data_IF_104938576840
#
_entry.id   IF_104938576840
#
_cell.length_a   1.000
_cell.length_b   1.000
_cell.length_c   1.000
_cell.angle_alpha   90.00
_cell.angle_beta   90.00
_cell.angle_gamma   90.00
#
_symmetry.space_group_name_H-M   'P 1'
#
loop_
_entity.id
_entity.type
_entity.pdbx_description
1 polymer ?
#
# COMPACT_ATOMS: atom_id res chain seq x y z
N UNK A 1 -20.12 7.59 -12.90
CA UNK A 1 -19.63 8.84 -12.51
C UNK A 1 -18.82 9.18 -12.86
N UNK A 2 -17.99 10.12 -13.22
CA UNK A 2 -16.92 10.90 -13.55
C UNK A 2 -16.02 10.43 -12.02
N UNK A 3 -14.47 10.34 -12.45
CA UNK A 3 -13.57 11.10 -11.14
C UNK A 3 -13.77 12.65 -10.70
N UNK A 4 -14.20 13.23 -11.70
CA UNK A 4 -14.90 14.77 -10.88
C UNK A 4 -16.28 14.53 -9.90
N UNK A 5 -16.97 13.74 -10.47
CA UNK A 5 -18.52 13.78 -10.21
C UNK A 5 -17.54 12.74 -8.73
N UNK A 6 -17.29 11.66 -8.71
CA UNK A 6 -16.80 11.10 -7.23
C UNK A 6 -16.16 11.69 -6.37
N UNK A 7 -14.98 12.78 -6.53
CA UNK A 7 -14.82 14.01 -5.91
C UNK A 7 -15.74 14.86 -4.95
N UNK A 8 -16.53 15.35 -5.85
CA UNK A 8 -17.67 15.68 -5.46
C UNK A 8 -18.54 15.29 -4.58
N UNK A 9 -19.11 13.94 -4.74
CA UNK A 9 -19.96 13.40 -3.96
C UNK A 9 -18.81 13.08 -2.54
N UNK A 10 -17.40 12.84 -2.22
CA UNK A 10 -16.69 13.19 -1.19
C UNK A 10 -16.60 14.56 -0.44
N UNK A 11 -16.45 14.90 -1.37
CA UNK A 11 -16.18 16.89 -0.54
C UNK A 11 -17.41 17.17 0.37
N UNK A 12 -18.35 16.84 -0.87
CA UNK A 12 -20.07 17.21 0.11
C UNK A 12 -19.95 16.12 1.41
N UNK A 13 -19.14 15.23 1.83
CA UNK A 13 -19.37 14.55 3.16
C UNK A 13 -18.23 15.55 4.08
N UNK A 14 -17.86 16.28 3.46
CA UNK A 14 -16.70 16.84 4.41
C UNK A 14 -15.19 15.87 4.24
N UNK A 15 -14.93 14.92 3.31
CA UNK A 15 -14.10 14.29 3.30
C UNK A 15 -12.78 14.27 2.17
N UNK A 16 -12.28 13.72 2.24
CA UNK A 16 -11.01 14.05 1.50
C UNK A 16 -10.78 12.53 0.59
N UNK A 17 -10.70 12.22 -0.62
CA UNK A 17 -10.22 11.16 -1.02
C UNK A 17 -8.52 11.06 -1.10
N UNK A 18 -7.70 11.04 -0.76
CA UNK A 18 -6.61 11.06 -0.64
C UNK A 18 -5.75 10.21 -1.36
N UNK A 19 -6.37 8.52 -0.86
CA UNK A 19 -5.49 7.50 -1.96
C UNK A 19 -6.16 6.42 -2.35
N UNK A 20 -5.56 5.95 -3.73
CA UNK A 20 -6.40 5.02 -4.02
C UNK A 20 -5.36 3.09 -4.80
N UNK A 21 -6.26 2.55 -4.67
CA UNK A 21 -5.70 1.34 -4.72
C UNK A 21 -5.98 0.32 -6.49
N UNK A 22 -4.83 0.49 -7.16
CA UNK A 22 -5.43 0.13 -8.56
C UNK A 22 -4.18 -0.69 -9.06
N UNK A 23 -4.91 -1.59 -10.21
CA UNK A 23 -4.05 -2.72 -10.47
C UNK A 23 -4.09 -2.61 -11.38
N UNK A 24 -2.88 -3.03 -12.43
CA UNK A 24 -2.69 -3.56 -13.80
C UNK A 24 -1.78 -4.35 -13.90
N UNK A 25 -1.50 -5.75 -13.95
CA UNK A 25 -0.70 -6.62 -14.66
C UNK A 25 0.38 -6.15 -15.10
N UNK A 26 1.71 -6.75 -14.80
CA UNK A 26 2.85 -6.69 -15.65
C UNK A 26 2.38 -7.40 -17.11
N UNK A 27 2.98 -6.03 -18.16
CA UNK A 27 2.55 -6.49 -19.67
C UNK A 27 3.09 -7.96 -20.33
N UNK A 28 2.43 -8.93 -20.51
CA UNK A 28 3.59 -9.70 -21.72
C UNK A 28 4.04 -9.01 -22.90
N UNK A 29 5.17 -9.81 -23.25
CA UNK A 29 5.96 -8.76 -24.35
C UNK A 29 5.10 -8.71 -25.56
N UNK A 30 5.26 -7.19 -26.04
CA UNK A 30 4.79 -6.31 -27.02
C UNK A 30 3.85 -5.35 -26.31
N UNK A 31 3.31 -5.74 -25.46
CA UNK A 31 2.21 -4.81 -24.79
C UNK A 31 2.47 -3.80 -23.85
N UNK A 32 3.89 -3.57 -23.42
CA UNK A 32 4.73 -2.24 -23.17
C UNK A 32 3.81 -1.02 -22.96
N UNK A 33 3.55 -0.76 -24.48
CA UNK A 33 3.28 0.80 -24.73
C UNK A 33 1.61 1.00 -24.23
N UNK A 34 0.36 -0.14 -24.48
CA UNK A 34 -0.74 0.07 -24.32
C UNK A 34 -0.72 0.31 -22.65
N UNK A 35 0.08 -0.68 -22.02
CA UNK A 35 -0.30 -0.81 -20.81
C UNK A 35 0.17 0.88 -20.20
N UNK A 36 1.50 1.21 -20.85
CA UNK A 36 1.57 2.77 -20.27
C UNK A 36 0.48 4.05 -20.90
N UNK A 37 0.13 3.46 -21.85
CA UNK A 37 -1.06 4.58 -22.16
C UNK A 37 -2.48 4.03 -21.30
N UNK A 38 -2.30 3.21 -21.01
CA UNK A 38 -3.13 3.02 -19.49
C UNK A 38 -3.32 3.41 -18.70
N UNK A 39 -2.00 3.33 -18.09
CA UNK A 39 -0.95 3.77 -17.01
C UNK A 39 -1.76 5.48 -16.95
N UNK A 40 -1.31 5.79 -17.87
CA UNK A 40 -1.24 7.93 -18.12
C UNK A 40 -2.29 7.88 -17.95
N UNK A 41 -3.94 7.62 -18.34
CA UNK A 41 -5.38 7.66 -18.65
C UNK A 41 -5.57 7.46 -17.05
N UNK A 42 -5.13 6.19 -16.42
CA UNK A 42 -5.55 5.69 -15.13
C UNK A 42 -5.06 7.05 -14.14
N UNK A 43 -3.84 7.28 -14.49
CA UNK A 43 -3.39 8.66 -13.69
C UNK A 43 -4.27 9.72 -13.27
N UNK A 44 -4.14 10.21 -15.09
CA UNK A 44 -5.42 11.53 -15.10
C UNK A 44 -6.60 11.05 -14.33
N UNK A 45 -6.90 10.29 -14.86
CA UNK A 45 -8.86 9.92 -13.81
C UNK A 45 -8.21 9.79 -12.39
N UNK A 46 -7.38 9.60 -11.76
CA UNK A 46 -6.82 9.49 -10.16
C UNK A 46 -6.47 11.17 -10.11
N UNK A 47 -5.98 11.85 -10.80
CA UNK A 47 -5.57 13.35 -10.43
C UNK A 47 -7.04 14.25 -10.94
N UNK A 48 -7.99 13.63 -11.36
CA UNK A 48 -9.18 14.24 -11.44
C UNK A 48 -9.99 14.42 -10.31
N UNK A 49 -10.34 12.95 -9.78
CA UNK A 49 -10.86 12.66 -8.58
C UNK A 49 -9.90 12.91 -7.28
N UNK A 50 -8.84 13.56 -7.08
CA UNK A 50 -8.15 14.52 -6.08
C UNK A 50 -7.39 13.86 -5.24
N UNK A 51 -6.88 12.70 -5.78
CA UNK A 51 -5.83 11.77 -5.01
C UNK A 51 -4.34 12.26 -4.34
N UNK A 52 -3.63 12.57 -3.59
CA UNK A 52 -2.42 12.75 -3.60
C UNK A 52 -1.54 11.49 -3.82
N UNK A 53 -1.84 9.97 -3.39
CA UNK A 53 -1.03 8.43 -4.01
C UNK A 53 -1.68 7.96 -4.73
N UNK A 54 -1.23 6.97 -5.42
CA UNK A 54 -1.78 5.57 -5.72
C UNK A 54 -0.73 4.64 -4.92
N UNK A 55 -1.47 3.20 -4.76
CA UNK A 55 -0.87 2.10 -3.99
C UNK A 55 -1.59 1.07 -5.39
N UNK A 56 -0.25 0.16 -5.64
CA UNK A 56 -0.83 -1.20 -5.99
C UNK A 56 -0.48 -2.50 -4.90
N UNK A 57 -1.22 -3.67 -5.42
CA UNK A 57 -0.23 -4.92 -5.12
C UNK A 57 -0.90 -5.93 -6.27
N UNK A 58 -0.16 -7.20 -5.86
CA UNK A 58 0.77 -8.11 -7.29
C UNK A 58 0.01 -9.47 -6.65
N UNK A 59 -1.24 -9.70 -6.88
CA UNK A 59 -1.31 -11.38 -6.63
C UNK A 59 -0.85 -12.55 -7.78
N UNK A 60 0.00 -11.95 -9.02
CA UNK A 60 1.11 -12.45 -9.79
C UNK A 60 2.30 -13.06 -9.56
N UNK A 61 2.77 -12.46 -8.33
CA UNK A 61 3.90 -12.32 -7.45
C UNK A 61 3.80 -14.33 -6.83
N UNK A 62 2.86 -14.98 -6.76
CA UNK A 62 2.91 -16.24 -6.52
C UNK A 62 3.19 -17.23 -7.31
N UNK A 63 3.55 -16.51 -8.43
CA UNK A 63 3.99 -17.11 -9.54
C UNK A 63 5.57 -16.69 -9.96
N UNK A 64 6.04 -15.98 -9.43
CA UNK A 64 7.39 -15.59 -9.77
C UNK A 64 8.49 -16.48 -8.98
N UNK A 65 9.45 -17.26 -9.82
CA UNK A 65 10.25 -17.96 -9.31
C UNK A 65 11.88 -17.58 -9.74
N UNK A 66 11.86 -16.30 -10.22
CA UNK A 66 13.09 -16.41 -10.45
C UNK A 66 13.72 -14.29 -10.09
N UNK A 67 15.23 -14.25 -10.08
CA UNK A 67 15.16 -12.66 -9.76
C UNK A 67 14.99 -11.82 -11.01
N UNK A 68 15.19 -12.39 -12.08
CA UNK A 68 14.93 -11.38 -13.51
C UNK A 68 13.71 -11.15 -13.52
N UNK A 69 12.66 -12.35 -13.28
CA UNK A 69 11.32 -12.10 -13.12
C UNK A 69 11.26 -10.66 -12.08
N UNK A 70 11.62 -10.98 -10.57
CA UNK A 70 11.26 -9.95 -9.68
C UNK A 70 12.26 -8.46 -10.68
N UNK A 71 13.07 -8.59 -10.86
CA UNK A 71 13.62 -7.20 -11.29
C UNK A 71 12.78 -6.59 -12.25
N UNK A 72 12.08 -7.49 -13.73
CA UNK A 72 11.29 -6.92 -14.40
C UNK A 72 9.87 -6.25 -13.48
N UNK A 73 9.42 -6.89 -12.41
CA UNK A 73 8.78 -5.63 -11.62
C UNK A 73 9.13 -4.67 -11.12
N UNK A 74 10.34 -4.36 -10.58
CA UNK A 74 11.54 -3.29 -10.18
C UNK A 74 10.98 -1.98 -10.70
N UNK A 75 11.33 -2.64 -12.74
CA UNK A 75 11.70 -1.48 -13.23
C UNK A 75 10.18 -1.11 -13.97
N UNK A 76 8.80 -2.06 -14.03
CA UNK A 76 7.41 -1.59 -14.38
C UNK A 76 7.06 -0.96 -13.25
N UNK A 77 7.29 -0.96 -11.97
CA UNK A 77 6.59 -0.13 -10.58
C UNK A 77 7.89 1.53 -10.78
N UNK A 78 8.63 1.28 -11.15
CA UNK A 78 9.66 2.63 -11.37
C UNK A 78 9.55 2.88 -12.55
N UNK A 79 9.08 2.65 -13.25
CA UNK A 79 7.91 3.36 -14.95
C UNK A 79 6.53 3.79 -14.19
N UNK A 80 6.04 3.11 -13.84
CA UNK A 80 4.47 3.65 -12.94
C UNK A 80 5.08 5.01 -12.17
N UNK A 81 5.83 4.83 -11.35
CA UNK A 81 6.01 5.63 -10.38
C UNK A 81 6.99 7.03 -10.96
N UNK A 82 7.20 6.43 -12.01
CA UNK A 82 8.50 8.22 -12.38
C UNK A 82 6.60 8.56 -13.22
N UNK A 83 5.92 8.18 -13.57
CA UNK A 83 4.72 8.41 -14.71
C UNK A 83 3.95 9.36 -13.54
N UNK A 84 3.63 8.79 -12.09
CA UNK A 84 2.77 9.51 -11.10
C UNK A 84 3.94 10.95 -10.33
N UNK A 85 5.09 10.41 -10.70
CA UNK A 85 5.96 11.52 -9.86
C UNK A 85 6.21 12.80 -10.88
N UNK A 86 5.73 12.52 -12.01
CA UNK A 86 6.08 13.77 -13.30
C UNK A 86 4.84 13.99 -13.25
N UNK A 87 3.63 13.80 -12.84
CA UNK A 87 2.23 14.35 -12.29
C UNK A 87 1.52 14.97 -11.20
N UNK A 88 3.04 14.99 -10.10
CA UNK A 88 2.44 15.18 -8.52
C UNK A 88 2.04 14.22 -7.68
N UNK A 89 1.96 12.85 -8.40
CA UNK A 89 1.37 11.64 -7.44
C UNK A 89 2.72 11.12 -7.01
N UNK A 90 2.30 10.08 -5.50
CA UNK A 90 3.13 9.31 -5.17
C UNK A 90 2.67 7.92 -5.67
N UNK A 91 3.65 6.70 -5.44
CA UNK A 91 3.24 5.64 -6.12
C UNK A 91 3.97 4.83 -4.95
N UNK A 92 2.85 4.15 -4.72
CA UNK A 92 3.11 2.69 -3.23
C UNK A 92 3.23 1.14 -3.90
N UNK A 93 3.92 0.62 -3.60
CA UNK A 93 3.28 -0.54 -3.28
C UNK A 93 3.05 -1.37 -1.93
N UNK A 94 1.72 -2.16 -1.90
CA UNK A 94 0.79 -2.64 -0.97
C UNK A 94 1.55 -3.73 -0.61
N UNK A 95 2.27 -4.54 0.58
CA UNK A 95 2.20 -6.18 0.48
C UNK A 95 0.98 -6.88 1.15
N UNK A 96 0.63 -8.16 0.96
CA UNK A 96 0.36 -9.49 1.92
C UNK A 96 1.34 -10.03 2.30
N UNK A 97 1.02 -11.21 2.44
CA UNK A 97 1.75 -12.13 3.21
C UNK A 97 2.68 -13.03 2.36
N UNK A 98 2.02 -12.93 1.19
CA UNK A 98 2.84 -13.75 -0.10
C UNK A 98 4.38 -13.06 -0.13
N UNK A 99 4.55 -11.76 -0.51
CA UNK A 99 5.62 -11.09 -0.61
C UNK A 99 6.81 -11.08 0.45
N UNK A 100 6.56 -11.79 1.28
CA UNK A 100 7.39 -11.68 2.59
C UNK A 100 8.18 -13.85 2.14
N UNK A 101 7.66 -14.38 1.09
CA UNK A 101 8.09 -15.14 0.20
C UNK A 101 9.50 -15.21 0.19
N UNK A 102 10.12 -16.86 -0.57
CA UNK A 102 11.63 -16.35 -1.19
C UNK A 102 11.71 -16.60 -2.84
N UNK A 103 12.14 -16.21 -3.39
CA UNK A 103 12.50 -16.67 -4.42
C UNK A 103 14.03 -16.45 -4.97
N UNK A 104 14.90 -17.44 -5.21
CA UNK A 104 16.15 -17.60 -5.50
C UNK A 104 16.89 -17.46 -3.84
N UNK A 105 16.11 -17.61 -3.32
CA UNK A 105 17.03 -17.34 -1.70
C UNK A 105 16.93 -15.65 -0.85
N UNK A 106 16.01 -15.15 -1.91
CA UNK A 106 16.09 -13.60 -1.63
C UNK A 106 14.36 -13.14 -0.95
N UNK A 107 13.99 -12.49 -0.51
CA UNK A 107 12.46 -12.32 -0.26
C UNK A 107 12.22 -11.23 -0.86
N UNK A 108 10.83 -11.60 -1.60
CA UNK A 108 10.47 -10.67 -2.61
C UNK A 108 10.03 -9.02 -2.06
N UNK A 109 9.53 -8.61 -1.04
CA UNK A 109 9.55 -7.10 -0.28
C UNK A 109 10.42 -6.97 -0.01
N UNK A 110 11.88 -7.32 0.28
CA UNK A 110 13.27 -7.07 0.54
C UNK A 110 14.03 -6.57 -0.78
N UNK A 111 13.79 -7.35 -2.12
CA UNK A 111 13.92 -7.43 -3.25
C UNK A 111 13.36 -5.84 -3.76
N UNK A 112 12.33 -5.58 -3.51
CA UNK A 112 11.64 -4.93 -4.00
C UNK A 112 12.11 -3.22 -3.79
N UNK A 113 12.00 -2.80 -1.99
CA UNK A 113 12.65 -2.09 -1.47
C UNK A 113 14.07 -2.20 -1.47
N UNK A 114 15.10 -3.01 -2.49
CA UNK A 114 16.08 -2.82 -2.18
C UNK A 114 16.67 -2.02 -3.96
N UNK A 115 15.73 -2.55 -4.74
CA UNK A 115 15.60 -2.59 -6.34
C UNK A 115 14.88 -1.72 -6.79
N UNK A 116 13.70 -0.68 -5.98
CA UNK A 116 13.31 0.34 -6.40
C UNK A 116 13.82 1.75 -6.46
N UNK A 117 13.36 2.59 -7.26
CA UNK A 117 13.93 3.90 -7.08
C UNK A 117 13.31 4.51 -5.97
N UNK A 118 14.33 4.87 -4.70
CA UNK A 118 13.35 5.35 -3.80
C UNK A 118 12.67 6.81 -4.66
N UNK A 119 12.88 7.36 -5.19
CA UNK A 119 12.29 9.00 -5.82
C UNK A 119 11.45 8.19 -6.44
N UNK A 120 11.40 7.25 -6.72
CA UNK A 120 9.57 6.59 -7.82
C UNK A 120 8.58 5.70 -6.77
N UNK A 121 9.50 4.93 -6.22
CA UNK A 121 8.36 3.73 -5.70
C UNK A 121 8.70 3.86 -3.79
N UNK A 122 7.36 4.20 -3.92
CA UNK A 122 7.54 4.20 -2.38
C UNK A 122 6.59 2.50 -1.87
N UNK A 123 6.26 2.73 -0.15
CA UNK A 123 5.42 0.95 0.08
C UNK A 123 4.09 1.38 1.28
N UNK A 124 3.04 0.71 0.88
CA UNK A 124 2.18 1.18 1.78
C UNK A 124 2.54 -0.29 2.42
N UNK A 125 2.67 0.08 3.88
CA UNK A 125 3.18 -1.20 4.80
C UNK A 125 1.67 -1.78 5.36
N UNK A 126 1.22 -2.97 4.68
CA UNK A 126 0.22 -3.44 5.65
C UNK A 126 0.77 -4.48 6.95
N UNK A 127 0.54 -4.12 8.14
CA UNK A 127 1.24 -4.36 9.38
C UNK A 127 0.59 -6.02 9.88
N UNK A 128 -0.94 -6.43 9.36
CA UNK A 128 -0.90 -7.73 9.56
C UNK A 128 -0.24 -8.29 8.82
N UNK A 129 -0.66 -7.98 7.57
CA UNK A 129 0.01 -8.77 6.49
C UNK A 129 1.38 -9.01 6.41
N UNK A 130 2.22 -8.21 7.56
CA UNK A 130 3.34 -8.07 7.90
C UNK A 130 3.82 -9.45 8.82
N UNK A 131 2.92 -9.70 9.96
CA UNK A 131 2.47 -10.33 10.93
C UNK A 131 2.34 -11.88 10.43
N UNK A 132 1.46 -12.05 9.85
CA UNK A 132 0.84 -12.80 8.92
C UNK A 132 2.26 -14.23 8.02
N UNK A 133 3.53 -12.93 7.26
CA UNK A 133 4.35 -13.21 6.83
C UNK A 133 6.04 -13.17 7.66
N UNK A 134 5.82 -13.79 9.23
CA UNK A 134 6.42 -13.95 9.85
C UNK A 134 7.51 -13.23 9.78
N UNK A 135 7.33 -11.44 9.73
CA UNK A 135 7.84 -10.33 9.74
C UNK A 135 7.79 -9.48 10.91
N UNK A 136 8.66 -8.40 11.65
CA UNK A 136 8.12 -7.81 12.35
C UNK A 136 8.79 -5.98 11.88
N UNK A 137 7.45 -5.37 11.91
CA UNK A 137 7.32 -3.84 10.84
C UNK A 137 8.26 -2.91 11.95
N UNK A 138 8.67 -2.83 12.60
CA UNK A 138 9.87 -2.39 12.95
C UNK A 138 11.38 -2.15 12.58
N UNK A 139 11.53 -3.69 12.19
CA UNK A 139 12.64 -3.66 11.53
C UNK A 139 12.86 -3.46 10.34
N UNK A 140 11.17 -3.07 9.38
CA UNK A 140 11.62 -2.38 7.90
C UNK A 140 11.50 -1.24 8.23
N UNK A 141 11.05 -0.46 9.26
CA UNK A 141 10.61 0.95 9.68
C UNK A 141 12.06 1.49 9.48
N UNK A 142 12.93 0.59 10.65
CA UNK A 142 14.30 1.19 10.88
C UNK A 142 14.95 0.83 9.91
N UNK A 143 14.96 -0.49 8.97
CA UNK A 143 16.15 -0.50 8.06
C UNK A 143 15.60 0.35 6.75
N UNK A 144 14.78 0.71 6.61
CA UNK A 144 14.71 0.96 5.26
C UNK A 144 13.59 2.49 5.70
N UNK A 145 13.97 3.52 6.54
CA UNK A 145 13.58 5.02 6.40
C UNK A 145 13.30 5.67 5.15
N UNK A 146 12.19 6.41 5.43
CA UNK A 146 11.45 7.02 4.67
C UNK A 146 10.74 6.49 3.37
N UNK A 147 10.86 5.07 3.35
CA UNK A 147 10.20 4.42 1.63
C UNK A 147 8.57 3.81 2.33
N UNK A 148 8.27 4.24 3.36
CA UNK A 148 7.09 4.04 3.96
C UNK A 148 6.24 5.33 3.91
N UNK A 149 5.38 5.53 2.69
CA UNK A 149 4.47 6.56 2.79
C UNK A 149 3.47 6.62 3.54
N UNK A 150 2.55 5.24 3.63
CA UNK A 150 1.36 4.86 3.74
C UNK A 150 1.50 3.50 4.76
N UNK A 151 0.56 3.42 5.79
CA UNK A 151 0.17 1.58 5.93
C UNK A 151 -0.96 1.18 6.56
N UNK A 152 -1.16 0.10 6.51
CA UNK A 152 -2.34 -0.56 6.37
C UNK A 152 -2.67 -0.52 8.07
N UNK A 153 -3.56 -0.08 8.77
CA UNK A 153 -3.78 -0.81 9.96
C UNK A 153 -5.05 -1.15 10.28
N UNK A 154 -4.40 -2.82 10.39
CA UNK A 154 -5.68 -3.80 9.91
C UNK A 154 -5.23 -4.98 10.98
N UNK A 155 -6.51 -5.55 11.41
CA UNK A 155 -5.75 -6.90 12.20
C UNK A 155 -6.56 -8.07 11.71
N UNK A 156 -6.21 -9.30 11.84
CA UNK A 156 -7.69 -10.63 11.35
C UNK A 156 -9.24 -9.93 11.51
N UNK A 157 -9.78 -9.75 12.21
CA UNK A 157 -10.88 -9.02 12.07
C UNK A 157 -10.85 -8.08 12.70
N UNK A 158 -11.82 -7.38 13.93
CA UNK A 158 -11.71 -6.48 14.40
C UNK A 158 -10.36 -5.93 15.33
N UNK A 159 -10.07 -4.67 14.78
CA UNK A 159 -8.77 -3.65 15.09
C UNK A 159 -8.79 -3.73 16.60
N UNK A 160 -7.05 -4.70 16.99
CA UNK A 160 -6.67 -4.78 18.46
C UNK A 160 -7.19 -5.97 19.51
N UNK A 161 -8.16 -6.93 18.12
CA UNK A 161 -8.56 -7.96 18.92
C UNK A 161 -7.89 -9.00 19.05
N UNK A 162 -7.44 -9.33 18.09
CA UNK A 162 -6.14 -10.69 18.07
C UNK A 162 -5.36 -10.42 19.22
N UNK A 163 -4.58 -9.26 19.68
CA UNK A 163 -3.94 -9.27 20.36
C UNK A 163 -2.57 -9.58 19.97
N UNK A 164 -2.01 -9.63 18.71
CA UNK A 164 -0.94 -9.98 17.95
C UNK A 164 -0.39 -9.13 17.81
N UNK A 165 -1.18 -7.80 17.07
CA UNK A 165 -0.22 -6.54 17.23
C UNK A 165 -0.19 -5.13 17.91
N UNK A 166 1.19 -4.86 18.48
CA UNK A 166 1.07 -3.60 19.75
C UNK A 166 1.01 -2.51 18.81
N UNK A 167 -0.13 -1.82 18.54
CA UNK A 167 -0.54 -0.73 17.96
C UNK A 167 -0.03 0.65 18.05
N UNK A 168 0.27 0.43 20.01
CA UNK A 168 0.49 1.39 20.90
C UNK A 168 1.94 1.65 20.62
N UNK A 169 3.26 0.48 20.71
CA UNK A 169 4.26 0.58 20.71
C UNK A 169 4.33 0.64 19.34
N UNK A 170 3.97 0.90 17.95
CA UNK A 170 4.52 0.98 16.09
C UNK A 170 3.94 2.71 16.66
N UNK A 171 2.92 2.95 17.05
CA UNK A 171 2.57 4.60 17.08
C UNK A 171 3.24 5.64 17.43
N UNK A 172 3.69 4.89 18.86
CA UNK A 172 4.76 5.48 20.05
C UNK A 172 6.58 5.22 19.61
N UNK A 173 6.83 4.62 18.52
CA UNK A 173 8.16 4.08 18.37
C UNK A 173 9.03 4.53 18.11
N UNK A 174 10.06 5.27 19.33
CA UNK A 174 10.84 6.14 19.29
C UNK A 174 12.09 6.24 17.82
N UNK A 175 12.11 4.98 17.57
CA UNK A 175 13.16 4.93 16.07
C UNK A 175 12.97 4.80 14.88
N UNK A 176 11.69 5.28 14.71
CA UNK A 176 10.74 5.74 13.02
C UNK A 176 9.58 6.32 13.70
N UNK A 177 9.17 7.37 12.85
CA UNK A 177 8.24 7.96 12.38
C UNK A 177 7.34 7.19 11.51
N UNK A 178 5.80 7.37 12.37
CA UNK A 178 4.96 6.42 11.60
C UNK A 178 4.50 7.24 9.93
N UNK A 179 4.17 6.51 8.72
CA UNK A 179 4.04 6.84 7.99
C UNK A 179 2.48 7.53 7.71
N UNK A 180 3.09 8.87 6.29
CA UNK A 180 2.51 10.21 6.36
C UNK A 180 0.61 9.63 6.58
N UNK A 181 0.59 8.85 5.89
CA UNK A 181 -0.91 8.64 5.46
C UNK A 181 -1.25 6.67 6.27
N UNK A 182 -2.53 6.77 6.92
CA UNK A 182 -2.83 5.46 8.06
C UNK A 182 -4.47 5.46 7.51
N UNK A 183 -4.61 4.13 6.92
CA UNK A 183 -5.49 3.64 6.50
C UNK A 183 -6.24 2.62 7.85
N UNK A 184 -7.12 3.00 8.04
CA UNK A 184 -7.68 1.67 9.01
C UNK A 184 -8.48 0.47 7.77
N UNK A 185 -8.00 -0.86 7.95
CA UNK A 185 -8.82 -1.71 7.00
C UNK A 185 -9.69 -2.75 7.89
N UNK A 186 -10.36 -3.47 7.41
CA UNK A 186 -11.49 -4.45 7.60
C UNK A 186 -11.54 -5.21 6.39
N UNK A 187 -11.29 -6.51 6.34
CA UNK A 187 -11.20 -8.01 5.51
C UNK A 187 -12.38 -7.99 5.97
N UNK A 188 -12.22 -9.41 6.91
CA UNK A 188 -12.76 -10.05 7.49
C UNK A 188 -13.59 -9.86 9.02
N UNK A 189 -14.62 -9.73 9.08
CA UNK A 189 -15.09 -9.04 10.24
C UNK A 189 -16.36 -9.95 10.92
N UNK A 190 -16.88 -10.12 12.28
CA UNK A 190 -17.89 -10.43 13.13
C UNK A 190 -19.11 -10.00 12.43
N UNK A 191 -18.96 -8.79 12.40
CA UNK A 191 -19.64 -8.39 12.31
C UNK A 191 -20.95 -7.25 10.88
N UNK A 192 -21.81 -6.38 10.79
CA UNK A 192 -22.26 -5.84 9.48
C UNK A 192 -20.61 -4.88 9.26
N UNK A 193 -20.74 -4.47 7.99
CA UNK A 193 -18.97 -4.27 7.72
C UNK A 193 -18.71 -2.64 8.23
N UNK A 194 -20.01 -1.54 7.88
CA UNK A 194 -20.33 -0.22 8.93
C UNK A 194 -20.09 -0.35 10.22
N UNK A 195 -20.60 -1.33 10.48
CA UNK A 195 -20.09 -1.42 12.54
C UNK A 195 -18.66 -1.82 12.59
N UNK A 196 -18.12 -2.62 11.98
CA UNK A 196 -16.67 -3.54 12.15
C UNK A 196 -15.79 -1.80 11.82
N UNK A 197 -16.00 -0.98 11.09
CA UNK A 197 -15.02 -0.24 10.38
C UNK A 197 -15.83 1.34 11.63
N UNK A 198 -16.59 1.47 12.82
CA UNK A 198 -16.71 1.76 12.95
C UNK A 198 -15.97 1.26 14.42
N UNK A 199 -15.84 0.16 15.21
CA UNK A 199 -15.07 -0.79 16.17
C UNK A 199 -13.93 0.02 15.58
N UNK A 200 -13.33 -0.12 14.30
CA UNK A 200 -11.83 0.37 14.33
C UNK A 200 -11.59 1.73 14.39
N UNK A 201 -12.41 2.66 14.43
CA UNK A 201 -12.32 3.73 14.49
C UNK A 201 -12.29 4.23 16.10
N UNK A 202 -13.13 3.82 16.88
CA UNK A 202 -13.24 3.54 18.05
C UNK A 202 -11.83 2.83 18.68
N UNK A 203 -11.08 2.10 18.61
CA UNK A 203 -10.19 1.88 18.67
C UNK A 203 -8.94 2.84 18.61
N UNK A 204 -9.00 3.00 17.37
CA UNK A 204 -7.79 3.95 16.62
C UNK A 204 -8.36 5.44 17.77
N UNK A 205 -9.26 5.97 17.71
CA UNK A 205 -9.66 7.29 18.72
C UNK A 205 -9.43 6.99 20.27
N UNK A 206 -9.78 5.87 20.53
CA UNK A 206 -10.16 5.61 22.11
C UNK A 206 -8.68 5.38 22.31
N UNK A 207 -7.86 4.32 21.81
CA UNK A 207 -6.51 3.44 22.64
C UNK A 207 -5.69 3.41 21.84
N UNK A 208 -4.89 4.54 20.90
CA UNK A 208 -4.22 4.92 19.96
C UNK A 208 -3.88 6.43 20.31
N UNK A 209 -4.72 7.01 20.01
CA UNK A 209 -4.71 8.42 19.56
C UNK A 209 -5.16 9.55 20.49
N UNK A 210 -5.26 9.12 21.57
CA UNK A 210 -5.72 10.16 22.95
C UNK A 210 -4.89 9.86 23.83
#
# INVERSE_FOLDING_TARGET
>A
MSPTEFRQVVEEQDMQFLGSMTFHDLPSPGAWKSTMEWWSKCIDDHIAAGVEYLTTSNNQLKSVTTKVELQRYCDYYNTIGKLCKDKGLAFAFHNHGDEFGLVEGVRIYDYFLENTDPKYVYFQADIYWMDVGEVNPVDYFQKYPSRFLSWHIKDYKELGKSGKIDWMELFNHPDFETPKYKVAEVEDYSYPPMFSVQLAWEYLYYEILD
#
